data_IF_868527865838
#
_entry.id   IF_868527865838
#
_cell.length_a   1.000
_cell.length_b   1.000
_cell.length_c   1.000
_cell.angle_alpha   90.00
_cell.angle_beta   90.00
_cell.angle_gamma   90.00
#
_symmetry.space_group_name_H-M   'P 1'
#
loop_
_entity.id
_entity.type
_entity.pdbx_description
1 polymer ?
#
# COMPACT_ATOMS: atom_id res chain seq x y z
N UNK A 1 13.92 -2.30 -23.35
CA UNK A 1 13.33 -3.41 -22.48
C UNK A 1 11.61 -3.38 -22.56
N UNK A 2 11.30 -4.67 -22.68
CA UNK A 2 9.92 -4.60 -22.60
C UNK A 2 9.49 -5.20 -21.69
N UNK A 3 8.31 -4.66 -20.72
CA UNK A 3 7.81 -5.05 -19.30
C UNK A 3 6.32 -5.21 -20.02
N UNK A 4 6.12 -7.22 -19.50
CA UNK A 4 4.86 -7.78 -20.39
C UNK A 4 3.93 -8.14 -18.72
N UNK A 5 2.97 -7.54 -18.99
CA UNK A 5 1.73 -7.89 -17.61
C UNK A 5 1.73 -9.38 -18.13
N UNK A 6 1.65 -10.13 -17.11
CA UNK A 6 0.91 -12.05 -16.96
C UNK A 6 -0.74 -11.77 -16.71
N UNK A 7 -1.16 -11.55 -16.96
CA UNK A 7 -3.01 -11.56 -16.15
C UNK A 7 -2.82 -12.93 -15.27
N UNK A 8 -2.32 -14.11 -15.15
CA UNK A 8 -2.54 -14.76 -14.03
C UNK A 8 -1.96 -14.63 -12.34
N UNK A 9 -2.10 -15.58 -11.15
CA UNK A 9 -1.61 -14.74 -9.96
C UNK A 9 -0.52 -16.23 -10.21
N UNK A 10 0.82 -15.12 -10.38
CA UNK A 10 2.03 -16.01 -10.13
C UNK A 10 2.31 -16.17 -9.23
N UNK A 11 2.16 -15.25 -8.23
CA UNK A 11 2.79 -15.69 -6.92
C UNK A 11 1.74 -14.93 -6.07
N UNK A 12 2.05 -15.67 -4.62
CA UNK A 12 1.47 -15.41 -3.37
C UNK A 12 1.95 -14.84 -1.96
N UNK A 13 1.93 -14.17 -1.25
CA UNK A 13 2.78 -13.70 -0.51
C UNK A 13 2.02 -13.19 1.01
N UNK A 14 2.26 -13.74 1.99
CA UNK A 14 2.09 -13.16 3.53
C UNK A 14 2.12 -11.51 3.53
N UNK A 15 1.12 -11.14 4.05
CA UNK A 15 0.92 -9.78 4.58
C UNK A 15 2.07 -9.89 6.04
N UNK A 16 2.06 -8.59 6.76
CA UNK A 16 2.41 -8.51 8.03
C UNK A 16 1.83 -8.97 9.21
N UNK A 17 1.91 -10.34 9.62
CA UNK A 17 0.90 -10.60 10.80
C UNK A 17 0.82 -9.37 12.53
N UNK A 18 1.71 -8.68 12.55
CA UNK A 18 1.36 -7.73 13.37
C UNK A 18 2.59 -6.09 13.05
N UNK A 19 2.00 -5.06 13.96
CA UNK A 19 2.34 -4.01 13.72
C UNK A 19 4.02 -3.94 13.84
N UNK A 20 4.59 -4.48 14.50
CA UNK A 20 6.29 -4.22 14.19
C UNK A 20 6.39 -4.80 12.84
N UNK A 21 5.85 -5.51 12.11
CA UNK A 21 6.52 -6.00 10.91
C UNK A 21 5.63 -4.78 10.16
N UNK A 22 4.29 -4.89 10.10
CA UNK A 22 3.71 -3.36 9.42
C UNK A 22 4.66 -2.23 9.58
N UNK A 23 5.28 -1.90 10.41
CA UNK A 23 6.27 -0.94 10.45
C UNK A 23 6.99 -0.79 9.81
N UNK A 24 7.97 -1.85 10.14
CA UNK A 24 9.11 -1.90 9.62
C UNK A 24 9.23 -2.21 7.94
N UNK A 25 7.77 -3.22 7.38
CA UNK A 25 7.65 -2.96 5.94
C UNK A 25 6.88 -1.48 5.15
N UNK A 26 6.33 -0.67 5.55
CA UNK A 26 5.97 0.87 5.47
C UNK A 26 7.10 1.81 5.52
N UNK A 27 8.11 1.67 6.97
CA UNK A 27 9.19 2.73 7.23
C UNK A 27 10.36 2.40 5.91
N UNK A 28 10.10 0.86 5.27
CA UNK A 28 11.41 0.99 4.08
C UNK A 28 10.52 0.83 2.88
N UNK A 29 9.47 1.08 2.59
CA UNK A 29 8.54 1.23 1.78
C UNK A 29 8.54 2.88 1.27
N UNK A 30 8.38 3.79 2.50
CA UNK A 30 8.61 5.26 2.27
C UNK A 30 10.05 5.52 2.09
N UNK A 31 11.38 5.18 2.66
CA UNK A 31 12.80 5.15 2.49
C UNK A 31 12.74 5.18 1.48
N UNK A 32 12.35 3.47 -0.12
CA UNK A 32 12.53 3.26 -1.10
C UNK A 32 11.58 4.43 -2.17
N UNK A 33 10.74 5.04 -1.38
CA UNK A 33 9.93 6.38 -2.53
C UNK A 33 10.87 7.40 -2.39
N UNK A 34 11.15 8.10 -1.56
CA UNK A 34 12.28 9.10 -1.84
C UNK A 34 13.45 8.94 -1.73
N UNK A 35 13.93 7.74 -2.05
CA UNK A 35 15.14 7.41 -2.28
C UNK A 35 14.96 7.26 -3.99
N UNK A 36 14.00 6.81 -4.36
CA UNK A 36 13.74 6.44 -5.99
C UNK A 36 12.93 8.03 -6.71
N UNK A 37 12.30 8.76 -5.92
CA UNK A 37 12.19 10.37 -6.13
C UNK A 37 13.24 11.25 -6.61
N UNK A 38 14.50 11.06 -5.62
CA UNK A 38 16.04 11.40 -5.80
C UNK A 38 16.50 11.44 -6.93
N UNK A 39 16.82 9.74 -6.94
CA UNK A 39 17.19 9.01 -8.10
C UNK A 39 16.60 9.33 -9.31
N UNK A 40 15.59 9.29 -9.74
CA UNK A 40 14.91 9.72 -10.34
C UNK A 40 14.61 10.84 -10.99
N UNK A 41 14.67 11.94 -10.31
CA UNK A 41 14.27 13.76 -10.31
C UNK A 41 14.04 14.04 -11.85
N UNK A 42 15.13 13.92 -12.24
CA UNK A 42 15.20 14.07 -13.93
C UNK A 42 14.09 14.05 -15.20
N UNK A 43 13.41 13.08 -14.46
CA UNK A 43 12.02 12.30 -15.54
C UNK A 43 10.96 13.09 -14.83
N UNK A 44 10.97 13.87 -13.57
CA UNK A 44 10.14 14.58 -13.18
C UNK A 44 9.44 15.63 -14.53
N UNK A 45 7.89 15.91 -15.03
CA UNK A 45 8.32 16.77 -15.66
C UNK A 45 8.22 17.13 -17.04
N UNK A 46 9.74 16.06 -17.56
CA UNK A 46 10.36 15.68 -18.46
C UNK A 46 9.32 15.21 -19.87
N UNK A 47 8.96 15.66 -20.81
CA UNK A 47 8.36 15.28 -21.93
C UNK A 47 9.46 14.16 -22.61
N UNK A 48 10.59 14.35 -22.95
CA UNK A 48 11.54 13.08 -23.30
C UNK A 48 10.88 11.73 -23.04
N UNK A 49 10.62 11.82 -21.70
CA UNK A 49 9.89 10.44 -21.18
C UNK A 49 8.54 10.28 -21.76
N UNK A 50 7.71 11.11 -22.17
CA UNK A 50 6.80 10.93 -22.73
C UNK A 50 5.33 10.60 -21.05
N UNK A 51 4.54 9.43 -21.61
CA UNK A 51 3.89 9.28 -20.08
C UNK A 51 4.27 8.92 -18.84
N UNK A 52 5.90 8.24 -19.06
CA UNK A 52 6.37 7.96 -17.57
C UNK A 52 6.69 8.96 -16.95
N UNK A 53 7.40 10.47 -17.37
CA UNK A 53 7.85 11.20 -16.82
C UNK A 53 6.67 12.60 -16.82
N UNK A 54 5.66 12.59 -17.54
CA UNK A 54 4.29 13.58 -17.32
C UNK A 54 3.40 13.51 -16.59
N UNK A 55 2.91 11.46 -16.52
CA UNK A 55 2.01 11.33 -15.83
C UNK A 55 2.48 10.78 -14.76
N UNK A 56 2.95 9.20 -15.07
CA UNK A 56 3.77 8.80 -13.81
C UNK A 56 4.61 8.76 -12.47
N UNK A 57 5.63 9.81 -12.95
CA UNK A 57 6.66 10.81 -12.18
C UNK A 57 5.81 12.00 -11.09
N UNK A 58 4.79 12.48 -12.27
CA UNK A 58 3.72 13.04 -11.47
C UNK A 58 2.99 12.71 -10.40
N UNK A 59 2.29 11.53 -11.15
CA UNK A 59 1.15 10.98 -10.26
C UNK A 59 1.91 10.65 -8.65
N UNK A 60 3.33 9.79 -8.67
CA UNK A 60 4.21 9.44 -7.89
C UNK A 60 4.30 10.45 -6.67
N UNK A 61 4.87 11.58 -7.63
CA UNK A 61 5.64 13.06 -6.56
C UNK A 61 4.01 13.44 -6.01
N UNK A 62 3.27 13.96 -6.93
CA UNK A 62 1.54 14.34 -5.93
C UNK A 62 1.48 13.62 -4.71
N UNK A 63 0.68 12.54 -5.18
CA UNK A 63 0.07 11.52 -4.31
C UNK A 63 0.50 11.02 -3.55
N UNK A 64 1.59 10.26 -3.68
CA UNK A 64 2.47 9.31 -2.88
C UNK A 64 3.60 9.97 -2.21
N UNK A 65 4.65 10.60 -2.85
CA UNK A 65 5.68 11.24 -2.04
C UNK A 65 5.13 13.06 -1.36
N UNK A 66 4.12 13.63 -1.99
CA UNK A 66 3.66 14.61 -1.15
C UNK A 66 2.52 14.56 -0.40
N UNK A 67 1.71 13.62 -0.01
CA UNK A 67 1.06 13.43 0.56
C UNK A 67 1.20 12.86 2.09
N UNK A 68 1.86 12.16 2.51
CA UNK A 68 2.10 12.07 3.80
C UNK A 68 2.73 13.46 4.46
N UNK A 69 3.36 14.42 3.83
CA UNK A 69 3.91 15.65 3.96
C UNK A 69 2.89 16.50 4.55
N UNK A 70 2.04 16.31 3.15
CA UNK A 70 0.64 17.48 3.45
C UNK A 70 0.00 17.32 4.41
N UNK A 71 -0.61 15.95 4.85
CA UNK A 71 -1.03 15.64 5.75
C UNK A 71 -0.29 15.52 7.68
N UNK A 72 0.66 15.51 6.96
CA UNK A 72 1.16 15.77 8.26
C UNK A 72 1.28 16.97 8.93
N UNK A 73 2.14 18.46 7.78
CA UNK A 73 1.62 19.39 8.27
C UNK A 73 0.11 19.90 8.33
N UNK A 74 -0.67 19.23 7.91
CA UNK A 74 -2.44 19.64 7.67
C UNK A 74 -2.69 19.18 9.41
N UNK A 75 -2.11 17.77 9.74
CA UNK A 75 -2.70 17.35 11.36
C UNK A 75 -1.60 18.60 12.80
N UNK A 76 -0.43 18.92 11.83
CA UNK A 76 0.31 19.57 13.13
C UNK A 76 -0.32 21.62 13.30
N UNK A 77 -0.85 21.67 11.81
CA UNK A 77 -1.72 22.75 11.60
C UNK A 77 -3.01 22.74 12.68
N UNK A 78 -3.39 21.59 12.66
CA UNK A 78 -4.91 21.74 13.14
C UNK A 78 -5.09 21.58 14.35
N UNK A 79 -3.91 20.88 14.92
CA UNK A 79 -3.43 20.69 16.36
C UNK A 79 -3.08 22.33 16.59
N UNK A 80 -2.38 22.93 16.15
CA UNK A 80 -2.02 24.51 17.02
C UNK A 80 -3.32 25.32 16.60
N UNK A 81 -4.29 25.55 15.78
CA UNK A 81 -5.42 26.03 15.83
C UNK A 81 -6.22 25.45 16.77
N UNK A 82 -6.21 23.99 17.27
CA UNK A 82 -6.99 23.77 18.48
C UNK A 82 -6.57 24.49 19.72
N UNK A 83 -5.22 24.53 19.88
CA UNK A 83 -4.68 25.28 21.05
C UNK A 83 -4.63 26.74 21.20
N UNK A 84 -4.94 27.50 19.90
CA UNK A 84 -4.82 28.95 19.99
C UNK A 84 -6.75 29.30 19.77
N UNK A 85 -7.26 28.43 19.73
CA UNK A 85 -8.82 28.67 20.00
C UNK A 85 -9.30 28.81 18.22
N UNK A 86 -8.39 28.76 17.26
CA UNK A 86 -8.47 29.03 15.78
C UNK A 86 -9.52 28.36 14.81
N UNK A 87 -10.07 26.81 15.61
CA UNK A 87 -10.92 25.80 15.28
C UNK A 87 -12.15 26.67 15.10
N UNK A 88 -12.68 26.34 13.59
CA UNK A 88 -14.34 26.64 13.22
C UNK A 88 -14.69 24.85 13.61
N UNK A 89 -15.10 24.60 14.53
CA UNK A 89 -15.73 23.08 14.76
C UNK A 89 -16.75 22.93 13.96
N UNK A 90 -17.86 23.11 13.37
CA UNK A 90 -18.46 23.18 12.51
C UNK A 90 -18.09 22.80 11.19
N UNK A 91 -17.12 23.38 10.50
CA UNK A 91 -16.28 23.43 9.68
C UNK A 91 -15.61 21.74 8.90
N UNK A 92 -14.78 21.82 10.68
CA UNK A 92 -13.94 20.65 11.08
C UNK A 92 -14.37 19.43 10.60
N UNK A 93 -15.85 19.28 11.65
CA UNK A 93 -16.75 18.03 11.53
C UNK A 93 -17.41 17.88 10.25
N UNK A 94 -17.83 18.78 9.31
CA UNK A 94 -18.71 18.78 8.38
C UNK A 94 -17.43 18.16 7.26
N UNK A 95 -15.94 19.08 7.11
CA UNK A 95 -14.75 18.83 6.08
C UNK A 95 -14.59 17.13 6.20
N UNK A 96 -14.10 16.72 7.75
CA UNK A 96 -13.81 15.32 8.53
C UNK A 96 -14.37 14.19 7.95
N UNK A 97 -16.00 14.61 7.98
CA UNK A 97 -17.08 13.28 7.72
C UNK A 97 -17.35 13.35 5.95
N UNK A 98 -17.24 14.60 5.57
CA UNK A 98 -17.58 14.60 3.69
C UNK A 98 -16.21 13.54 3.35
N UNK A 99 -14.81 13.64 3.75
CA UNK A 99 -13.85 13.08 3.53
C UNK A 99 -13.77 11.63 3.84
N UNK A 100 -13.84 11.41 5.27
CA UNK A 100 -14.51 10.20 5.70
C UNK A 100 -15.35 9.09 4.88
N UNK A 101 -16.88 9.28 4.46
CA UNK A 101 -17.46 9.06 3.28
C UNK A 101 -17.26 8.77 2.60
N UNK A 102 -16.44 10.01 1.39
CA UNK A 102 -16.03 9.70 0.27
C UNK A 102 -14.89 8.50 0.45
N UNK A 103 -13.67 8.25 1.04
CA UNK A 103 -13.18 7.28 1.40
C UNK A 103 -13.57 5.73 1.37
N UNK A 104 -14.19 6.20 2.40
CA UNK A 104 -15.25 4.75 2.51
C UNK A 104 -16.20 4.65 1.19
N UNK A 105 -16.67 4.91 0.74
CA UNK A 105 -17.24 4.56 -0.86
C UNK A 105 -16.57 4.71 -1.76
N UNK A 106 -15.56 4.85 -1.80
CA UNK A 106 -14.41 4.22 -2.69
C UNK A 106 -13.74 3.14 -2.24
N UNK A 107 -13.67 2.89 -1.06
CA UNK A 107 -13.46 1.43 -0.75
C UNK A 107 -13.75 0.61 -0.50
N UNK A 108 -15.23 1.14 -0.12
CA UNK A 108 -16.68 -0.32 -0.77
C UNK A 108 -16.87 -0.35 -1.89
N UNK A 109 -16.53 0.39 -2.73
CA UNK A 109 -17.08 0.24 -4.36
C UNK A 109 -16.08 -1.19 -4.85
N UNK A 110 -14.70 -0.49 -4.24
CA UNK A 110 -13.39 -2.26 -4.47
C UNK A 110 -14.01 -3.20 -4.17
N UNK A 111 -14.20 -3.54 -2.89
CA UNK A 111 -14.95 -4.15 -2.23
C UNK A 111 -16.16 -5.14 -3.02
N UNK A 112 -16.54 -3.86 -3.56
CA UNK A 112 -18.36 -4.34 -4.54
C UNK A 112 -17.94 -4.53 -5.83
N UNK A 113 -16.75 -4.13 -6.60
CA UNK A 113 -16.06 -4.67 -8.12
C UNK A 113 -15.53 -5.95 -7.97
N UNK A 114 -14.82 -6.30 -6.50
CA UNK A 114 -14.28 -7.61 -6.31
C UNK A 114 -15.37 -8.30 -6.86
N UNK A 115 -16.04 -8.23 -5.42
CA UNK A 115 -17.20 -9.26 -5.40
C UNK A 115 -18.08 -9.32 -7.30
N UNK A 116 -18.50 -8.74 -7.58
CA UNK A 116 -18.59 -8.70 -8.74
C UNK A 116 -17.82 -9.53 -10.37
N UNK A 117 -16.69 -9.42 -9.92
CA UNK A 117 -15.80 -9.93 -10.74
C UNK A 117 -15.40 -11.32 -10.25
N UNK A 118 -15.86 -12.25 -9.43
CA UNK A 118 -15.95 -13.41 -8.94
C UNK A 118 -14.87 -13.63 -8.03
N UNK A 119 -14.52 -12.95 -7.17
CA UNK A 119 -13.10 -12.98 -6.68
C UNK A 119 -12.66 -13.84 -5.72
N UNK A 120 -11.86 -14.25 -5.12
CA UNK A 120 -11.58 -15.14 -3.86
C UNK A 120 -12.15 -15.36 -2.90
N UNK A 121 -13.10 -14.38 -2.89
CA UNK A 121 -13.32 -14.73 -1.54
C UNK A 121 -14.77 -15.07 -1.60
N UNK A 122 -15.79 -16.69 -1.57
CA UNK A 122 -16.31 -17.24 -1.48
C UNK A 122 -17.47 -16.70 -0.80
N UNK A 123 -17.31 -16.51 1.17
CA UNK A 123 -18.25 -16.53 1.75
C UNK A 123 -19.18 -14.78 2.40
N UNK A 124 -20.09 -14.50 2.13
CA UNK A 124 -20.63 -13.35 2.80
C UNK A 124 -19.78 -12.90 4.07
N UNK A 125 -19.22 -13.46 4.56
CA UNK A 125 -18.89 -12.70 5.86
C UNK A 125 -17.00 -12.93 5.86
N UNK A 126 -16.61 -13.12 4.74
CA UNK A 126 -15.64 -12.50 4.49
C UNK A 126 -15.92 -11.11 3.82
N UNK A 127 -16.70 -10.85 3.19
CA UNK A 127 -17.02 -9.47 2.44
C UNK A 127 -16.99 -8.40 3.34
N UNK A 128 -18.23 -8.52 4.66
CA UNK A 128 -18.82 -7.87 5.61
C UNK A 128 -17.45 -7.74 6.59
N UNK A 129 -16.44 -8.24 7.10
CA UNK A 129 -15.12 -8.01 7.51
C UNK A 129 -13.86 -7.13 6.54
N UNK A 130 -14.06 -7.71 5.34
CA UNK A 130 -13.85 -6.44 4.25
C UNK A 130 -14.19 -4.90 4.25
N UNK A 131 -15.65 -5.03 4.68
CA UNK A 131 -16.22 -3.63 4.56
C UNK A 131 -15.99 -2.81 5.90
N UNK A 132 -15.78 -3.89 6.69
CA UNK A 132 -15.63 -3.21 8.21
C UNK A 132 -14.10 -2.64 7.91
N UNK A 133 -13.46 -3.48 7.40
CA UNK A 133 -11.49 -3.13 7.52
C UNK A 133 -11.68 -1.83 7.02
N UNK A 134 -12.56 -1.53 5.44
CA UNK A 134 -12.48 -0.68 5.35
C UNK A 134 -13.35 1.03 5.41
N UNK A 135 -14.30 1.09 5.99
CA UNK A 135 -14.58 1.38 7.50
C UNK A 135 -13.47 1.73 8.05
N UNK A 136 -12.75 0.96 9.15
CA UNK A 136 -11.87 1.47 9.81
C UNK A 136 -10.37 1.96 9.24
N UNK A 137 -9.74 1.63 8.05
CA UNK A 137 -8.86 2.21 7.22
C UNK A 137 -8.80 3.55 7.51
N UNK A 138 -9.48 4.69 7.01
CA UNK A 138 -8.72 5.99 7.21
C UNK A 138 -8.91 6.36 8.75
N UNK A 139 -9.24 5.78 9.66
CA UNK A 139 -9.32 5.98 10.87
C UNK A 139 -8.19 5.93 11.49
N UNK A 140 -7.69 4.28 11.45
CA UNK A 140 -6.69 3.52 12.12
C UNK A 140 -5.53 3.03 11.71
N UNK A 141 -5.99 2.80 10.25
CA UNK A 141 -4.72 2.27 9.41
C UNK A 141 -3.82 3.08 8.47
N UNK A 142 -4.77 4.40 8.25
CA UNK A 142 -4.22 5.06 6.91
C UNK A 142 -2.67 6.42 7.89
N UNK A 143 -3.90 7.08 9.21
CA UNK A 143 -2.69 7.24 10.23
C UNK A 143 -1.11 6.99 10.82
N UNK A 144 -1.48 5.33 10.47
CA UNK A 144 -0.14 4.29 10.81
C UNK A 144 0.49 4.60 9.73
N UNK A 145 0.20 4.44 8.64
CA UNK A 145 1.00 4.41 7.40
C UNK A 145 1.40 5.87 7.03
N UNK A 146 0.72 6.90 7.29
CA UNK A 146 1.76 8.27 7.17
C UNK A 146 2.26 8.83 7.92
N UNK A 147 2.48 8.22 9.86
CA UNK A 147 3.60 8.28 10.50
C UNK A 147 4.56 7.14 9.53
N UNK A 148 4.61 5.88 9.32
CA UNK A 148 5.78 5.29 8.97
C UNK A 148 6.44 5.73 7.54
N UNK A 149 5.87 6.23 6.61
CA UNK A 149 6.24 7.45 5.49
C UNK A 149 7.26 7.85 6.19
N UNK A 150 6.91 9.42 6.76
CA UNK A 150 7.30 10.12 7.35
C UNK A 150 8.86 9.60 8.07
N UNK A 151 8.70 8.91 8.79
CA UNK A 151 10.04 7.95 9.66
C UNK A 151 11.19 7.76 8.80
N UNK A 152 10.17 7.20 7.42
CA UNK A 152 11.05 6.29 6.22
C UNK A 152 11.98 7.29 5.08
N UNK A 153 11.35 8.52 5.28
CA UNK A 153 11.95 10.18 4.38
C UNK A 153 13.07 10.26 5.27
N UNK A 154 12.74 10.19 6.69
CA UNK A 154 13.33 10.84 7.91
C UNK A 154 14.71 9.99 7.73
N UNK A 155 14.80 8.78 8.05
CA UNK A 155 15.84 7.76 7.71
C UNK A 155 16.37 7.79 6.47
N UNK A 156 15.91 8.48 5.58
CA UNK A 156 17.01 8.42 4.29
C UNK A 156 17.57 10.06 4.05
N UNK A 157 16.84 10.44 4.75
CA UNK A 157 17.72 12.47 4.81
C UNK A 157 18.70 12.25 5.58
N UNK A 158 18.56 11.38 7.22
CA UNK A 158 20.15 11.10 7.97
C UNK A 158 20.77 9.84 7.56
N UNK A 159 21.03 9.59 6.43
CA UNK A 159 21.53 8.08 5.82
C UNK A 159 21.88 6.84 6.51
N UNK A 160 20.78 6.54 7.83
CA UNK A 160 20.80 5.37 8.26
C UNK A 160 20.47 4.51 7.59
N UNK A 161 21.69 3.73 7.88
CA UNK A 161 22.48 2.03 7.03
C UNK A 161 20.72 1.80 7.26
N UNK A 162 20.44 1.03 5.45
CA UNK A 162 19.50 0.04 5.50
C UNK A 162 20.01 -1.07 6.38
N UNK A 163 19.00 -1.70 7.33
CA UNK A 163 18.98 -3.18 7.22
C UNK A 163 17.84 -4.15 7.08
N UNK A 164 18.22 -4.89 6.02
CA UNK A 164 17.50 -5.76 5.91
C UNK A 164 17.48 -7.31 6.39
N UNK A 165 16.56 -6.96 7.54
CA UNK A 165 15.92 -8.44 8.12
C UNK A 165 14.67 -8.62 7.46
N UNK A 166 14.81 -9.98 6.93
CA UNK A 166 13.21 -11.02 6.26
C UNK A 166 12.45 -10.75 7.11
N UNK A 167 11.43 -11.29 6.81
CA UNK A 167 9.97 -10.81 7.40
C UNK A 167 9.84 -12.53 7.76
N UNK A 168 9.76 -12.47 9.11
CA UNK A 168 9.40 -13.90 9.49
C UNK A 168 7.96 -14.56 8.73
N UNK A 169 7.82 -15.41 8.23
CA UNK A 169 6.94 -16.19 7.73
C UNK A 169 6.16 -17.16 8.55
N UNK A 170 5.27 -17.05 8.84
CA UNK A 170 4.25 -18.05 9.89
C UNK A 170 4.22 -19.40 8.78
N UNK A 171 4.42 -19.21 7.39
CA UNK A 171 3.50 -20.06 7.02
C UNK A 171 3.00 -20.31 6.24
N UNK A 172 2.02 -20.14 5.29
CA UNK A 172 1.01 -21.20 4.59
C UNK A 172 1.23 -22.45 5.38
N UNK A 173 0.40 -23.44 5.84
CA UNK A 173 0.36 -24.96 5.89
C UNK A 173 0.58 -25.04 4.29
N UNK A 174 1.73 -25.36 3.53
CA UNK A 174 1.40 -26.17 1.97
C UNK A 174 0.25 -27.62 2.14
N UNK A 175 -0.78 -27.65 1.87
CA UNK A 175 -1.19 -29.10 2.17
C UNK A 175 -0.83 -29.97 1.02
N UNK A 176 -0.11 -31.00 2.02
CA UNK A 176 0.68 -32.01 1.29
C UNK A 176 -0.28 -32.91 0.15
N UNK A 177 -0.92 -32.08 -0.59
CA UNK A 177 -1.99 -32.76 -1.39
C UNK A 177 -1.70 -32.85 -2.74
N UNK A 178 -0.58 -32.03 -2.96
CA UNK A 178 -0.29 -32.27 -4.47
C UNK A 178 1.32 -32.34 -4.69
N UNK A 179 1.77 -33.34 -4.19
CA UNK A 179 3.30 -33.88 -4.01
C UNK A 179 2.94 -35.60 -4.60
N UNK A 180 1.95 -36.06 -5.25
CA UNK A 180 1.35 -37.75 -5.34
C UNK A 180 1.17 -37.43 -6.43
N UNK A 181 1.19 -36.65 -7.59
CA UNK A 181 1.36 -36.94 -9.01
C UNK A 181 2.82 -37.25 -10.02
N UNK A 182 3.34 -37.81 -9.56
CA UNK A 182 4.53 -38.49 -10.10
C UNK A 182 4.22 -38.89 -11.79
N UNK A 183 4.35 -38.84 -12.19
CA UNK A 183 4.19 -39.27 -13.77
C UNK A 183 5.45 -40.19 -13.57
N UNK A 184 4.82 -41.88 -13.17
CA UNK A 184 5.31 -42.84 -13.90
C UNK A 184 5.48 -43.41 -15.02
N UNK A 185 6.83 -43.89 -15.58
CA UNK A 185 6.23 -44.69 -16.48
C UNK A 185 6.79 -43.95 -18.21
N UNK A 186 7.85 -43.86 -18.58
CA UNK A 186 8.23 -43.63 -19.87
C UNK A 186 9.34 -44.99 -20.13
N UNK A 187 9.32 -45.98 -20.06
CA UNK A 187 9.97 -46.99 -20.87
C UNK A 187 10.66 -46.68 -21.79
N UNK A 188 12.22 -47.01 -21.64
CA UNK A 188 13.18 -46.91 -22.80
C UNK A 188 12.61 -48.35 -23.89
N UNK A 189 12.34 -48.48 -25.21
CA UNK A 189 12.86 -49.43 -25.71
C UNK A 189 13.75 -48.78 -26.69
N UNK A 190 14.84 -49.51 -26.92
CA UNK A 190 16.15 -49.69 -27.76
C UNK A 190 15.12 -50.52 -28.78
N UNK A 191 15.75 -49.95 -30.31
CA UNK A 191 16.40 -50.32 -31.77
C UNK A 191 16.95 -49.42 -32.16
#
# INVERSE_FOLDING_TARGET
>A
YRVVQIPHNCCWTEGPSNLRMLYRQRTRWGRGLIQMMWEHRRLLFNRKYKRLGLITMVYTFLFEFMAPIIETVGLLLMIYLAFTGGINWDTFFVTFFAIYIFSFMLSAFVVFYDFILGSSYTKLRSYLKLLLAAALEPIIYHPIIVFCSIVGYFKYVTRQKAVWKAMERTGMKRSTTAATASPSGAGATTK
#
